data_IF_040911084481
#
_entry.id   IF_040911084481
#
_cell.length_a   1.000
_cell.length_b   1.000
_cell.length_c   1.000
_cell.angle_alpha   90.00
_cell.angle_beta   90.00
_cell.angle_gamma   90.00
#
_symmetry.space_group_name_H-M   'P 1'
#
loop_
_entity.id
_entity.type
_entity.pdbx_description
1 polymer ?
#
# COMPACT_ATOMS: atom_id res chain seq x y z
N UNK A 1 -19.24 0.91 23.50
CA UNK A 1 -19.14 2.15 23.19
C UNK A 1 -19.43 2.20 21.57
N UNK A 2 -19.81 3.42 21.45
CA UNK A 2 -20.78 4.04 19.77
C UNK A 2 -19.73 5.19 19.26
N UNK A 3 -19.48 4.96 18.17
CA UNK A 3 -18.76 5.96 17.09
C UNK A 3 -19.55 6.43 16.02
N UNK A 4 -19.73 8.05 16.26
CA UNK A 4 -21.21 8.39 15.38
C UNK A 4 -19.62 9.30 14.23
N UNK A 5 -19.46 9.00 12.90
CA UNK A 5 -19.27 10.37 11.89
C UNK A 5 -20.21 11.31 11.15
N UNK A 6 -19.63 13.01 11.18
CA UNK A 6 -20.47 13.68 10.67
C UNK A 6 -20.26 13.50 9.35
N UNK A 7 -21.79 13.49 8.55
CA UNK A 7 -21.75 13.19 7.30
C UNK A 7 -21.96 14.10 5.79
N UNK A 8 -21.12 15.52 6.69
CA UNK A 8 -21.24 16.54 6.07
C UNK A 8 -19.49 16.53 6.47
N UNK A 9 -18.93 16.49 7.08
CA UNK A 9 -17.55 16.87 7.01
C UNK A 9 -16.28 15.26 7.31
N UNK A 10 -17.07 14.57 8.04
CA UNK A 10 -16.05 13.08 8.00
C UNK A 10 -15.96 13.40 9.53
N UNK A 11 -15.80 14.35 10.44
CA UNK A 11 -15.70 14.50 11.71
C UNK A 11 -15.82 13.00 12.63
N UNK A 12 -14.94 12.84 13.23
CA UNK A 12 -15.42 11.06 14.02
C UNK A 12 -15.90 11.72 16.32
N UNK A 13 -16.85 11.69 16.23
CA UNK A 13 -17.07 11.46 17.79
C UNK A 13 -17.07 10.05 18.46
N UNK A 14 -15.85 9.61 19.10
CA UNK A 14 -16.18 8.74 19.77
C UNK A 14 -16.19 8.85 21.65
N UNK A 15 -17.13 7.96 21.84
CA UNK A 15 -17.78 7.92 23.03
C UNK A 15 -16.70 7.45 23.95
N UNK A 16 -15.71 6.71 23.79
CA UNK A 16 -15.08 6.31 24.59
C UNK A 16 -13.59 7.41 24.61
N UNK A 17 -13.73 8.14 23.78
CA UNK A 17 -12.40 9.40 23.53
C UNK A 17 -12.80 10.58 24.00
N UNK A 18 -14.13 10.79 23.75
CA UNK A 18 -15.19 12.55 24.70
C UNK A 18 -15.42 11.79 25.89
N UNK A 19 -15.54 11.08 26.20
CA UNK A 19 -16.08 10.70 27.75
C UNK A 19 -17.25 10.58 27.76
N UNK A 20 -18.40 10.83 26.82
CA UNK A 20 -19.62 11.44 26.68
C UNK A 20 -20.54 10.62 26.12
N UNK A 21 -21.07 10.13 25.83
CA UNK A 21 -22.56 9.64 25.40
C UNK A 21 -22.77 10.34 24.04
N UNK A 22 -23.04 10.16 22.76
CA UNK A 22 -23.49 11.05 21.80
C UNK A 22 -24.76 11.65 22.02
N UNK A 23 -25.84 9.93 22.31
CA UNK A 23 -26.91 10.74 22.80
C UNK A 23 -27.19 11.90 23.81
N UNK A 24 -26.34 11.98 24.67
CA UNK A 24 -25.98 13.14 25.86
C UNK A 24 -25.89 14.40 25.65
N UNK A 25 -25.50 14.47 24.50
CA UNK A 25 -24.91 15.93 23.81
C UNK A 25 -26.14 16.81 23.94
N UNK A 26 -26.37 18.24 24.18
CA UNK A 26 -27.17 18.72 23.97
C UNK A 26 -27.74 18.69 22.42
N UNK A 27 -29.17 19.38 22.49
CA UNK A 27 -29.62 19.16 20.81
C UNK A 27 -28.78 20.60 20.14
N UNK A 28 -28.30 21.18 20.74
CA UNK A 28 -27.66 22.65 19.84
C UNK A 28 -26.40 22.30 19.64
N UNK A 29 -25.99 21.22 20.04
CA UNK A 29 -24.63 20.77 19.75
C UNK A 29 -24.10 20.48 18.33
N UNK A 30 -23.08 21.21 18.26
CA UNK A 30 -22.49 21.22 16.25
C UNK A 30 -21.40 20.44 16.64
N UNK A 31 -21.16 19.86 14.93
CA UNK A 31 -19.57 19.12 14.82
C UNK A 31 -18.74 20.52 14.91
N UNK A 32 -17.62 20.57 15.58
CA UNK A 32 -16.08 20.82 16.09
C UNK A 32 -15.80 21.45 14.92
N UNK A 33 -15.90 20.71 13.43
CA UNK A 33 -14.71 20.97 12.50
C UNK A 33 -15.83 21.70 11.60
N UNK A 34 -16.83 21.51 10.95
CA UNK A 34 -17.55 21.96 10.00
C UNK A 34 -19.19 22.39 10.44
N UNK A 35 -19.59 22.66 11.99
CA UNK A 35 -20.84 23.45 12.68
C UNK A 35 -21.79 22.83 11.82
N UNK A 36 -21.88 21.94 11.53
CA UNK A 36 -23.45 20.65 11.13
C UNK A 36 -24.01 20.13 12.42
N UNK A 37 -25.24 20.24 12.46
CA UNK A 37 -26.03 20.03 13.67
C UNK A 37 -25.84 18.48 13.84
N UNK A 38 -25.48 18.11 15.12
CA UNK A 38 -26.23 16.72 15.71
C UNK A 38 -26.40 15.86 14.88
N UNK A 39 -27.70 15.85 14.01
CA UNK A 39 -28.68 14.85 13.29
C UNK A 39 -27.57 14.84 12.06
N UNK A 40 -26.59 15.82 11.51
CA UNK A 40 -25.87 15.83 10.54
C UNK A 40 -24.69 13.84 11.09
N UNK A 41 -24.65 13.40 12.06
CA UNK A 41 -23.60 12.42 12.86
C UNK A 41 -24.73 11.27 13.01
N UNK A 42 -23.94 10.30 12.01
CA UNK A 42 -24.40 9.19 11.81
C UNK A 42 -23.43 8.00 12.23
N UNK A 43 -24.28 6.42 13.38
CA UNK A 43 -23.59 5.56 14.20
C UNK A 43 -22.29 4.93 12.71
N UNK A 44 -21.38 4.27 13.05
CA UNK A 44 -20.67 3.85 12.14
C UNK A 44 -20.13 2.44 13.25
N UNK A 45 -19.86 2.59 14.47
CA UNK A 45 -19.53 1.52 15.00
C UNK A 45 -20.40 1.42 16.49
N UNK A 46 -20.80 0.52 16.63
CA UNK A 46 -21.65 -0.16 17.83
C UNK A 46 -20.88 -1.54 19.18
N UNK A 47 -20.85 -1.08 20.17
CA UNK A 47 -20.31 -2.36 20.88
C UNK A 47 -18.65 -3.19 20.32
N UNK A 48 -18.28 -1.82 19.42
CA UNK A 48 -16.66 -2.23 19.14
C UNK A 48 -16.75 -3.21 17.23
N UNK A 49 -18.09 -2.85 16.91
CA UNK A 49 -18.41 -3.70 15.38
C UNK A 49 -18.72 -2.79 15.04
N UNK A 50 -18.52 -2.74 13.42
CA UNK A 50 -19.22 -1.38 12.28
C UNK A 50 -20.12 -2.03 12.34
N UNK A 51 -21.43 -0.75 12.44
CA UNK A 51 -22.95 -1.16 12.02
C UNK A 51 -23.36 -0.58 10.81
N UNK A 52 -22.71 0.46 10.17
CA UNK A 52 -23.13 0.61 8.65
C UNK A 52 -22.23 -0.42 7.43
N UNK A 53 -20.92 -0.45 7.74
CA UNK A 53 -20.42 -0.44 6.60
C UNK A 53 -20.40 -2.07 6.69
N UNK A 54 -20.57 -2.64 7.70
CA UNK A 54 -20.92 -4.37 7.74
C UNK A 54 -21.92 -5.06 7.40
N UNK A 55 -23.14 -3.74 7.08
CA UNK A 55 -24.52 -4.19 7.17
C UNK A 55 -24.33 -3.81 5.32
N UNK A 56 -24.50 -2.90 5.15
CA UNK A 56 -24.29 -2.47 3.66
C UNK A 56 -23.36 -3.31 3.00
N UNK A 57 -22.25 -3.59 3.26
CA UNK A 57 -21.41 -4.44 2.31
C UNK A 57 -22.07 -6.00 2.32
N UNK A 58 -22.26 -6.67 3.64
CA UNK A 58 -22.85 -7.89 3.77
C UNK A 58 -24.72 -7.88 2.73
N UNK A 59 -25.63 -6.59 3.11
CA UNK A 59 -26.70 -6.29 2.33
C UNK A 59 -26.40 -6.21 0.65
N UNK A 60 -25.25 -5.92 0.45
CA UNK A 60 -24.99 -6.04 -1.26
C UNK A 60 -24.61 -7.67 -1.60
N UNK A 61 -24.03 -7.95 -0.45
CA UNK A 61 -23.51 -9.61 -1.03
C UNK A 61 -25.02 -10.14 -0.89
N UNK A 62 -25.24 -9.77 0.17
CA UNK A 62 -26.81 -10.80 0.19
C UNK A 62 -28.38 -10.57 -0.74
N UNK A 63 -28.00 -8.97 -1.47
CA UNK A 63 -29.17 -8.99 -1.92
C UNK A 63 -29.01 -9.86 -3.54
N UNK A 64 -27.36 -9.86 -3.92
CA UNK A 64 -27.24 -10.31 -5.00
C UNK A 64 -26.69 -11.89 -5.01
N UNK A 65 -26.26 -12.45 -3.82
CA UNK A 65 -26.75 -13.88 -3.91
C UNK A 65 -27.83 -14.74 -3.95
N UNK A 66 -28.88 -13.89 -4.38
CA UNK A 66 -29.79 -14.35 -4.36
C UNK A 66 -30.69 -14.33 -6.29
N UNK A 67 -29.72 -13.73 -6.85
CA UNK A 67 -29.78 -13.72 -8.58
C UNK A 67 -29.03 -14.44 -9.21
N UNK A 68 -29.35 -15.69 -9.50
CA UNK A 68 -28.71 -16.35 -10.30
C UNK A 68 -27.65 -16.96 -10.09
N UNK A 69 -27.32 -18.54 -10.25
CA UNK A 69 -26.00 -19.33 -11.00
C UNK A 69 -25.33 -19.05 -12.24
N UNK A 70 -24.64 -17.97 -12.71
CA UNK A 70 -23.94 -17.96 -13.56
C UNK A 70 -22.43 -18.35 -13.31
N UNK A 71 -22.29 -19.88 -13.49
CA UNK A 71 -20.76 -20.15 -13.98
C UNK A 71 -20.20 -19.16 -14.59
N UNK A 72 -18.58 -18.56 -13.83
CA UNK A 72 -18.05 -17.64 -14.18
C UNK A 72 -17.55 -17.98 -15.54
N UNK A 73 -17.77 -17.18 -16.68
CA UNK A 73 -17.06 -17.02 -17.84
C UNK A 73 -15.82 -16.49 -17.50
N UNK A 74 -14.76 -17.45 -17.70
CA UNK A 74 -13.50 -17.06 -17.45
C UNK A 74 -12.62 -16.61 -18.49
N UNK A 75 -13.37 -16.15 -19.85
CA UNK A 75 -13.29 -15.83 -21.43
C UNK A 75 -12.79 -14.69 -21.32
N UNK A 76 -11.68 -14.15 -21.19
CA UNK A 76 -11.35 -12.83 -21.47
C UNK A 76 -12.20 -12.23 -22.88
N UNK A 77 -13.03 -11.48 -22.56
CA UNK A 77 -13.35 -10.43 -23.89
C UNK A 77 -12.39 -9.51 -24.58
N UNK A 78 -12.11 -10.04 -25.86
CA UNK A 78 -10.95 -9.48 -26.65
C UNK A 78 -11.22 -7.75 -26.60
N UNK A 79 -12.00 -7.54 -26.55
CA UNK A 79 -12.53 -5.76 -26.84
C UNK A 79 -12.36 -5.29 -25.45
N UNK A 80 -11.58 -5.94 -24.46
CA UNK A 80 -11.28 -5.47 -23.05
C UNK A 80 -9.86 -5.55 -22.81
N UNK A 81 -9.26 -6.04 -23.76
CA UNK A 81 -7.43 -5.98 -24.01
C UNK A 81 -7.44 -4.93 -24.73
N UNK A 82 -7.11 -3.78 -24.04
CA UNK A 82 -6.57 -2.55 -24.73
C UNK A 82 -4.66 -2.95 -24.73
N UNK A 83 -4.57 -3.01 -25.90
CA UNK A 83 -3.18 -2.71 -26.58
C UNK A 83 -2.73 -1.88 -25.74
N UNK A 84 -1.55 -1.50 -25.47
CA UNK A 84 -0.67 -0.17 -24.82
C UNK A 84 -0.60 0.57 -26.14
N UNK A 85 -1.07 1.41 -26.43
CA UNK A 85 -1.40 2.60 -27.88
C UNK A 85 0.19 2.81 -27.93
N UNK A 86 0.71 2.83 -29.16
CA UNK A 86 2.29 3.68 -29.06
C UNK A 86 1.41 4.87 -28.70
N UNK A 87 2.50 5.85 -28.79
CA UNK A 87 2.79 7.37 -29.16
C UNK A 87 1.69 7.97 -29.90
N UNK A 88 1.88 7.38 -31.19
CA UNK A 88 0.70 8.08 -31.98
C UNK A 88 -0.65 7.65 -31.37
N UNK A 89 -1.41 6.60 -30.88
CA UNK A 89 -2.88 6.46 -30.15
C UNK A 89 -2.80 7.47 -29.37
N UNK A 90 -2.08 7.55 -28.55
CA UNK A 90 -2.11 8.67 -27.19
C UNK A 90 -2.82 9.90 -27.91
N UNK A 91 -1.69 10.51 -29.34
CA UNK A 91 -1.95 11.85 -29.63
C UNK A 91 -3.17 11.73 -30.46
N UNK A 92 -3.69 10.59 -30.92
CA UNK A 92 -4.92 10.64 -31.69
C UNK A 92 -5.90 11.16 -30.49
N UNK A 93 -5.94 10.08 -29.61
CA UNK A 93 -7.11 10.70 -28.25
C UNK A 93 -6.59 11.72 -27.83
N UNK A 94 -5.51 12.25 -27.23
CA UNK A 94 -5.70 13.89 -27.03
C UNK A 94 -5.97 14.69 -28.11
N UNK A 95 -5.70 14.62 -29.32
CA UNK A 95 -6.33 15.41 -30.63
C UNK A 95 -7.78 15.60 -30.63
N UNK A 96 -8.04 14.05 -30.47
CA UNK A 96 -9.86 13.93 -30.84
C UNK A 96 -10.96 14.71 -29.49
N UNK A 97 -10.02 14.31 -27.97
CA UNK A 97 -10.58 14.51 -26.76
C UNK A 97 -10.38 15.94 -26.37
N UNK A 98 -9.44 16.63 -26.39
CA UNK A 98 -8.59 17.82 -25.44
C UNK A 98 -8.25 17.26 -24.42
N UNK A 99 -8.03 15.96 -24.33
CA UNK A 99 -7.50 15.15 -22.61
C UNK A 99 -6.29 14.48 -22.64
N UNK A 100 -6.11 14.58 -21.40
CA UNK A 100 -4.73 13.22 -21.32
C UNK A 100 -5.45 11.90 -21.14
N UNK A 101 -4.25 11.26 -21.59
CA UNK A 101 -4.48 9.59 -21.36
C UNK A 101 -4.17 9.24 -20.15
N UNK A 102 -4.80 8.54 -19.32
CA UNK A 102 -4.90 7.45 -18.21
C UNK A 102 -4.26 6.15 -18.56
N UNK A 103 -3.54 5.68 -17.26
CA UNK A 103 -3.18 4.94 -17.48
C UNK A 103 -2.94 3.93 -16.27
N UNK A 104 -3.22 2.72 -16.55
CA UNK A 104 -3.23 1.36 -15.50
C UNK A 104 -1.73 1.04 -15.26
N UNK A 105 -1.65 0.42 -14.14
CA UNK A 105 0.05 -0.10 -13.73
C UNK A 105 0.90 0.55 -14.18
N UNK A 106 2.48 0.28 -13.80
CA UNK A 106 3.94 0.43 -14.35
C UNK A 106 4.01 0.75 -15.44
N UNK A 107 5.13 1.77 -15.60
CA UNK A 107 5.35 2.42 -17.14
C UNK A 107 5.82 1.12 -18.03
N UNK A 108 5.73 1.29 -18.76
CA UNK A 108 6.52 0.53 -20.29
C UNK A 108 7.29 0.75 -20.77
N UNK A 109 7.95 2.33 -20.55
CA UNK A 109 9.30 2.51 -20.73
C UNK A 109 10.76 1.67 -20.39
N UNK A 110 11.43 1.66 -20.68
CA UNK A 110 12.63 0.75 -19.83
C UNK A 110 13.03 1.87 -18.56
N UNK A 111 12.84 0.92 -17.71
CA UNK A 111 13.40 1.38 -16.55
C UNK A 111 14.79 0.86 -15.78
N UNK A 112 15.97 1.12 -15.43
CA UNK A 112 17.14 0.35 -14.65
C UNK A 112 16.16 -0.28 -13.21
N UNK A 113 16.51 -1.31 -13.11
CA UNK A 113 15.81 -2.41 -12.59
C UNK A 113 16.43 -3.21 -11.63
N UNK A 114 16.33 -4.06 -10.31
CA UNK A 114 17.37 -5.38 -9.78
C UNK A 114 17.38 -6.32 -10.88
N UNK A 115 17.21 -6.65 -12.00
CA UNK A 115 17.26 -7.87 -12.88
C UNK A 115 18.89 -7.36 -13.57
N UNK A 116 19.34 -6.34 -13.24
CA UNK A 116 20.89 -5.88 -13.77
C UNK A 116 21.63 -6.41 -12.70
N UNK A 117 21.13 -6.23 -11.38
CA UNK A 117 22.39 -6.87 -10.22
C UNK A 117 22.23 -8.46 -9.76
N UNK A 118 23.24 -9.04 -9.77
CA UNK A 118 23.48 -10.35 -9.38
C UNK A 118 24.10 -10.62 -7.85
N UNK A 119 23.26 -11.15 -7.48
CA UNK A 119 23.46 -12.09 -6.08
C UNK A 119 24.50 -13.23 -6.10
N UNK A 120 25.63 -12.95 -5.38
CA UNK A 120 26.93 -14.00 -5.15
C UNK A 120 26.28 -14.52 -3.76
N UNK A 121 26.56 -15.65 -4.19
CA UNK A 121 26.91 -17.09 -3.52
C UNK A 121 28.14 -17.53 -3.21
N UNK A 122 28.24 -18.30 -2.06
CA UNK A 122 29.80 -18.38 -1.79
C UNK A 122 29.97 -19.68 -1.70
N UNK A 123 31.07 -20.06 -2.00
CA UNK A 123 31.38 -21.33 -2.30
C UNK A 123 32.82 -22.15 -1.04
N UNK A 124 33.95 -21.49 -0.96
CA UNK A 124 35.11 -21.50 -0.22
C UNK A 124 35.50 -20.27 0.07
N UNK A 125 35.73 -18.49 0.27
CA UNK A 125 35.88 -17.89 0.97
C UNK A 125 34.58 -16.50 0.47
N UNK A 126 33.61 -16.54 0.97
CA UNK A 126 32.88 -17.11 2.24
C UNK A 126 32.65 -18.83 1.97
N UNK A 127 31.95 -19.49 2.97
CA UNK A 127 31.46 -20.80 2.81
C UNK A 127 30.32 -20.58 2.96
N UNK A 128 28.90 -21.29 1.96
CA UNK A 128 27.77 -21.38 2.62
C UNK A 128 27.94 -21.80 3.82
N UNK A 129 25.91 -21.62 4.00
CA UNK A 129 25.79 -22.73 5.17
C UNK A 129 25.26 -23.74 4.58
N UNK A 130 25.37 -24.75 5.46
CA UNK A 130 24.02 -26.25 5.34
C UNK A 130 23.25 -25.72 4.82
N UNK A 131 22.62 -27.01 3.92
CA UNK A 131 21.11 -27.06 3.47
C UNK A 131 20.13 -27.08 4.07
N UNK A 132 20.17 -27.45 5.39
CA UNK A 132 18.98 -27.43 6.38
C UNK A 132 19.65 -26.50 7.75
N UNK A 133 20.81 -25.83 7.94
CA UNK A 133 20.84 -24.48 8.53
C UNK A 133 19.86 -23.66 8.77
N UNK A 134 19.28 -23.28 10.10
CA UNK A 134 18.22 -22.43 10.40
C UNK A 134 18.50 -21.35 10.25
N UNK A 135 17.95 -20.43 9.62
CA UNK A 135 18.40 -18.99 8.94
C UNK A 135 17.10 -18.05 9.51
N UNK A 136 16.94 -17.05 10.08
CA UNK A 136 16.11 -16.04 10.10
C UNK A 136 15.80 -15.26 8.99
N UNK A 137 14.31 -14.80 8.54
CA UNK A 137 14.07 -13.99 7.69
C UNK A 137 13.15 -12.94 8.74
N UNK A 138 12.76 -13.16 9.92
CA UNK A 138 11.94 -12.62 10.55
C UNK A 138 12.76 -10.44 10.64
N UNK A 139 11.81 -10.02 10.62
CA UNK A 139 12.07 -8.34 10.58
C UNK A 139 11.06 -7.82 11.65
N UNK A 140 11.61 -6.65 11.93
CA UNK A 140 11.08 -5.53 13.03
C UNK A 140 11.01 -4.63 12.55
N UNK A 141 9.35 -3.83 12.18
CA UNK A 141 9.70 -2.51 11.64
C UNK A 141 8.97 -1.70 13.06
N UNK A 142 9.85 -0.49 12.44
CA UNK A 142 9.58 0.45 14.33
C UNK A 142 10.44 -0.01 15.26
N UNK A 143 11.25 -0.49 15.15
CA UNK A 143 12.37 -0.60 16.10
C UNK A 143 12.30 0.10 17.59
N UNK A 144 12.21 1.60 17.37
CA UNK A 144 12.23 2.42 18.62
C UNK A 144 10.80 2.46 18.50
N UNK A 145 9.97 2.35 18.36
CA UNK A 145 8.46 1.91 18.98
C UNK A 145 8.27 1.30 20.19
N UNK A 146 7.50 2.25 21.18
CA UNK A 146 6.91 1.26 22.41
C UNK A 146 6.33 -0.19 21.70
N UNK A 147 5.50 -0.15 20.86
CA UNK A 147 5.04 -1.52 20.10
C UNK A 147 5.37 -1.49 18.64
N UNK A 148 6.87 -2.29 18.66
CA UNK A 148 7.37 -2.63 17.30
C UNK A 148 5.99 -3.47 16.83
N UNK A 149 6.40 -3.63 14.98
CA UNK A 149 5.77 -4.06 14.24
C UNK A 149 6.68 -5.88 13.78
N UNK A 150 6.43 -6.64 14.81
CA UNK A 150 7.39 -7.89 14.30
C UNK A 150 6.66 -8.71 13.14
N UNK A 151 7.74 -9.11 12.21
CA UNK A 151 6.89 -9.75 11.07
C UNK A 151 7.97 -10.87 10.75
N UNK A 152 7.47 -12.19 10.26
CA UNK A 152 8.15 -13.24 10.17
C UNK A 152 8.97 -13.59 8.91
N UNK A 153 8.29 -12.38 7.73
CA UNK A 153 8.72 -11.97 6.74
C UNK A 153 9.06 -10.60 6.24
N UNK A 154 10.05 -10.52 5.56
CA UNK A 154 10.43 -8.59 5.24
C UNK A 154 9.55 -8.42 4.07
N UNK A 155 9.35 -9.33 3.39
CA UNK A 155 8.32 -8.94 2.56
C UNK A 155 6.64 -8.78 2.71
N UNK A 156 6.05 -7.93 2.27
CA UNK A 156 4.44 -7.55 2.83
C UNK A 156 3.94 -7.10 1.50
N UNK A 157 2.33 -7.31 1.64
CA UNK A 157 1.47 -6.47 0.61
C UNK A 157 1.29 -4.98 0.78
N UNK A 158 2.20 -4.53 -0.37
CA UNK A 158 1.73 -3.11 -0.41
C UNK A 158 0.25 -2.35 0.10
N UNK A 159 0.32 -0.65 -0.32
CA UNK A 159 -0.70 0.09 -0.39
C UNK A 159 -1.63 -0.46 -1.49
N UNK A 160 -2.92 -0.63 -1.54
CA UNK A 160 -3.70 -0.97 -2.45
C UNK A 160 -5.32 -0.37 -2.28
N UNK A 161 -6.15 0.86 -2.52
CA UNK A 161 -7.30 1.48 -1.91
C UNK A 161 -8.20 0.31 -1.95
N UNK A 162 -9.39 -0.02 -1.21
CA UNK A 162 -11.05 -0.19 -0.97
C UNK A 162 -11.40 0.58 -2.09
N UNK A 163 -12.07 0.20 -3.46
CA UNK A 163 -12.56 1.06 -4.28
C UNK A 163 -11.86 1.30 -5.79
N UNK A 164 -10.56 1.15 -5.28
CA UNK A 164 -9.50 0.80 -6.37
C UNK A 164 -9.57 -0.94 -6.66
N UNK A 165 -9.67 -1.38 -5.79
CA UNK A 165 -9.56 -3.22 -5.97
C UNK A 165 -11.03 -3.36 -5.01
N UNK A 166 -11.73 -4.27 -5.61
CA UNK A 166 -13.03 -5.10 -4.87
C UNK A 166 -12.58 -5.68 -3.31
N UNK A 167 -14.02 -5.59 -2.63
CA UNK A 167 -13.42 -5.86 -0.99
C UNK A 167 -13.08 -7.46 -1.09
N UNK A 168 -14.07 -8.45 -2.11
CA UNK A 168 -12.93 -9.65 -1.85
C UNK A 168 -11.94 -9.87 -2.46
N UNK A 169 -11.03 -9.14 -3.24
CA UNK A 169 -9.42 -9.46 -3.34
C UNK A 169 -8.81 -8.57 -2.42
N UNK A 170 -9.28 -7.43 -1.64
CA UNK A 170 -8.72 -6.92 -0.68
C UNK A 170 -8.48 -8.02 0.74
N UNK A 171 -10.03 -8.73 1.27
CA UNK A 171 -9.99 -9.99 1.83
C UNK A 171 -9.05 -11.12 1.76
N UNK A 172 -9.15 -11.50 0.19
CA UNK A 172 -7.63 -12.51 0.13
C UNK A 172 -6.33 -12.06 -0.03
N UNK A 173 -6.04 -11.18 -0.46
CA UNK A 173 -4.76 -10.48 0.15
C UNK A 173 -4.31 -10.81 1.23
N UNK A 174 -5.59 -9.78 2.35
CA UNK A 174 -5.07 -9.91 4.01
C UNK A 174 -5.21 -11.25 4.69
N UNK A 175 -5.76 -12.26 3.95
CA UNK A 175 -5.85 -13.65 4.44
C UNK A 175 -4.49 -14.42 3.88
N UNK A 176 -4.04 -14.20 2.44
CA UNK A 176 -3.13 -14.34 2.05
C UNK A 176 -1.49 -14.27 2.70
N UNK A 177 -1.61 -12.74 2.98
CA UNK A 177 -0.57 -12.37 3.89
C UNK A 177 -0.30 -13.03 5.16
N UNK A 178 -1.27 -13.16 6.22
CA UNK A 178 -1.94 -13.79 7.52
C UNK A 178 -0.89 -15.56 7.17
N UNK A 179 -1.37 -16.34 6.12
CA UNK A 179 -0.64 -16.88 5.87
C UNK A 179 0.66 -16.80 5.88
N UNK A 180 1.51 -15.79 5.53
CA UNK A 180 2.90 -16.00 5.52
C UNK A 180 3.97 -15.39 6.67
N UNK A 181 2.62 -14.94 7.66
CA UNK A 181 3.20 -13.96 8.75
C UNK A 181 3.25 -12.45 8.73
N UNK A 182 3.25 -12.23 7.56
CA UNK A 182 3.65 -10.76 6.76
C UNK A 182 2.00 -9.94 7.29
N UNK A 183 2.45 -8.50 7.11
CA UNK A 183 1.99 -7.35 6.94
C UNK A 183 0.95 -7.32 5.50
N UNK A 184 -0.51 -6.78 5.57
CA UNK A 184 -0.98 -5.90 4.82
C UNK A 184 -1.39 -4.26 4.79
N UNK A 185 -1.73 -3.65 4.13
CA UNK A 185 -1.61 -2.57 3.92
C UNK A 185 -2.85 -1.78 3.76
N UNK A 186 -3.71 -0.80 4.39
CA UNK A 186 -5.35 -0.82 4.02
C UNK A 186 -5.51 0.07 2.50
N UNK A 187 -3.83 0.84 2.01
CA UNK A 187 -4.60 1.82 1.14
C UNK A 187 -4.59 3.37 1.44
N UNK A 188 -5.27 4.16 0.46
CA UNK A 188 -6.19 5.59 0.53
C UNK A 188 -7.38 5.18 0.62
N UNK A 189 -8.03 4.35 0.81
CA UNK A 189 -9.28 3.70 0.43
C UNK A 189 -10.52 3.91 2.20
N UNK A 190 -9.46 4.03 3.19
CA UNK A 190 -9.88 3.64 4.84
C UNK A 190 -9.68 2.17 4.50
N UNK A 191 -10.44 1.85 5.97
CA UNK A 191 -9.56 0.63 6.32
C UNK A 191 -11.35 -0.44 6.24
N UNK A 192 -11.13 -1.40 5.59
CA UNK A 192 -12.47 -2.63 5.40
C UNK A 192 -12.17 -3.18 6.63
N UNK A 193 -13.25 -3.86 7.54
CA UNK A 193 -12.74 -4.44 8.49
C UNK A 193 -12.94 -6.00 8.55
N UNK A 194 -13.77 -5.99 7.58
CA UNK A 194 -12.96 -7.74 7.06
C UNK A 194 -11.49 -8.03 6.55
N UNK A 195 -10.92 -7.30 5.88
CA UNK A 195 -9.67 -6.87 5.93
C UNK A 195 -8.57 -6.82 6.61
N UNK A 196 -8.99 -6.20 7.70
CA UNK A 196 -7.97 -5.87 8.88
C UNK A 196 -8.11 -7.08 9.73
N UNK A 197 -9.16 -7.68 10.40
CA UNK A 197 -9.47 -9.36 11.04
C UNK A 197 -8.62 -10.02 10.28
N UNK A 198 -8.68 -10.29 9.17
CA UNK A 198 -8.07 -11.02 8.43
C UNK A 198 -6.73 -11.06 8.27
N UNK A 199 -6.39 -9.69 8.96
CA UNK A 199 -4.66 -9.53 8.49
C UNK A 199 -3.66 -10.48 9.41
N UNK A 200 -2.51 -10.85 9.37
CA UNK A 200 -1.54 -11.26 10.80
C UNK A 200 -1.61 -9.97 11.00
N UNK A 201 -0.73 -9.09 10.23
CA UNK A 201 -0.68 -7.46 10.58
C UNK A 201 -0.93 -6.89 10.02
N UNK A 202 -1.48 -5.43 10.23
CA UNK A 202 -2.36 -4.47 9.46
C UNK A 202 -1.62 -2.99 9.66
N UNK A 203 -1.44 -2.20 8.03
CA UNK A 203 -0.54 -1.06 8.34
C UNK A 203 -1.51 0.12 7.66
N UNK A 204 -2.25 0.93 8.59
CA UNK A 204 -2.78 1.92 8.78
C UNK A 204 -2.38 2.93 7.92
N UNK A 205 -3.05 3.59 6.37
CA UNK A 205 -2.49 4.63 5.99
C UNK A 205 -2.97 5.72 5.52
N UNK A 206 -2.64 6.88 6.90
CA UNK A 206 -3.47 7.92 7.50
C UNK A 206 -3.32 8.95 6.46
N UNK A 207 -4.19 9.44 5.54
CA UNK A 207 -4.43 10.08 4.69
C UNK A 207 -4.92 11.72 4.82
N UNK A 208 -4.65 12.96 4.12
CA UNK A 208 -5.60 13.84 3.89
C UNK A 208 -7.15 13.99 4.21
N UNK A 209 -7.61 13.25 3.72
CA UNK A 209 -8.73 12.80 3.66
C UNK A 209 -9.46 11.88 4.85
N UNK A 210 -8.59 11.60 6.10
CA UNK A 210 -8.30 10.93 7.41
C UNK A 210 -9.80 10.24 7.56
N UNK A 211 -10.10 9.10 6.25
CA UNK A 211 -10.72 8.13 6.02
C UNK A 211 -10.84 6.78 7.11
N UNK A 212 -11.58 6.49 7.67
CA UNK A 212 -11.31 5.14 8.78
C UNK A 212 -10.19 5.66 9.74
N UNK A 213 -10.10 6.95 10.01
CA UNK A 213 -9.09 7.18 11.15
C UNK A 213 -9.86 7.43 12.52
N UNK A 214 -10.18 6.51 13.33
CA UNK A 214 -10.73 6.09 14.47
C UNK A 214 -10.27 5.16 15.76
N UNK A 215 -10.73 5.63 16.94
CA UNK A 215 -9.70 3.94 17.88
C UNK A 215 -9.82 2.99 17.92
N UNK A 216 -11.41 2.63 17.06
CA UNK A 216 -11.38 1.19 16.68
C UNK A 216 -10.36 0.52 15.68
N UNK A 217 -10.23 1.33 14.29
CA UNK A 217 -9.18 1.34 13.56
C UNK A 217 -7.50 1.19 13.82
N UNK A 218 -7.45 2.07 14.80
CA UNK A 218 -5.97 2.33 15.65
C UNK A 218 -5.89 1.16 16.65
N UNK A 219 -6.92 0.04 17.43
CA UNK A 219 -6.63 -0.58 17.96
C UNK A 219 -6.28 -2.02 17.32
N UNK A 220 -6.59 -2.04 16.37
CA UNK A 220 -6.56 -3.18 15.50
C UNK A 220 -5.71 -2.77 14.26
N UNK A 221 -4.63 -1.92 14.42
CA UNK A 221 -3.94 -2.04 13.14
C UNK A 221 -2.27 -2.46 13.97
N UNK A 222 -1.79 -2.38 13.53
CA UNK A 222 -0.07 -2.67 13.83
C UNK A 222 1.28 -1.77 13.59
N UNK A 223 0.77 -1.19 12.37
CA UNK A 223 1.77 0.60 12.30
C UNK A 223 0.71 1.44 11.72
N UNK A 224 1.31 2.80 11.60
CA UNK A 224 0.61 3.58 10.76
C UNK A 224 1.58 4.15 9.92
N UNK A 225 0.99 4.76 8.77
CA UNK A 225 1.91 5.26 7.64
C UNK A 225 1.44 6.86 7.08
N UNK A 226 1.86 7.66 7.49
CA UNK A 226 1.52 9.22 6.77
C UNK A 226 1.88 8.68 5.57
N UNK A 227 0.43 9.10 4.65
CA UNK A 227 0.62 9.43 3.13
C UNK A 227 0.96 10.56 2.37
N UNK A 228 2.33 10.95 2.16
CA UNK A 228 2.77 12.64 1.33
C UNK A 228 2.74 11.81 -0.22
N UNK A 229 3.24 10.54 -0.43
CA UNK A 229 3.56 10.54 -2.22
C UNK A 229 2.80 8.73 -2.29
N UNK A 230 2.87 8.62 -3.54
CA UNK A 230 2.97 6.93 -4.07
C UNK A 230 3.27 6.84 -5.54
N UNK A 231 4.05 6.18 -5.79
CA UNK A 231 4.04 5.15 -7.10
C UNK A 231 5.19 6.66 -8.11
N UNK A 232 4.43 6.11 -9.40
CA UNK A 232 4.89 7.48 -10.27
C UNK A 232 4.20 9.09 -10.37
N UNK A 233 3.73 9.08 -9.50
CA UNK A 233 3.11 10.59 -9.09
C UNK A 233 3.31 11.45 -8.37
N UNK A 234 4.38 11.79 -7.86
CA UNK A 234 4.85 12.93 -6.63
C UNK A 234 4.19 14.06 -7.17
N UNK A 235 3.64 14.63 -5.16
CA UNK A 235 2.55 16.03 -5.33
C UNK A 235 1.40 15.67 -6.64
N UNK A 236 1.02 14.63 -6.54
CA UNK A 236 -0.62 14.33 -7.14
C UNK A 236 -1.25 13.61 -6.52
N UNK A 237 -2.29 13.56 -5.61
CA UNK A 237 -3.33 12.89 -5.03
C UNK A 237 -4.03 12.10 -5.41
N UNK A 238 -4.44 11.12 -5.03
CA UNK A 238 -5.54 9.99 -5.25
C UNK A 238 -6.73 10.46 -6.28
N UNK A 239 -6.93 9.84 -7.15
CA UNK A 239 -8.43 9.85 -7.88
C UNK A 239 -9.11 8.44 -7.79
N UNK A 240 -10.11 8.63 -7.69
CA UNK A 240 -11.00 7.53 -7.85
C UNK A 240 -12.58 7.81 -8.33
N UNK A 241 -12.24 7.83 -9.36
CA UNK A 241 -13.51 7.75 -10.78
C UNK A 241 -14.78 7.37 -10.15
N UNK A 242 -16.22 8.56 -9.92
CA UNK A 242 -17.33 8.22 -9.70
C UNK A 242 -17.84 6.98 -9.95
N UNK A 243 -17.81 6.61 -11.24
CA UNK A 243 -18.12 5.10 -12.00
C UNK A 243 -17.90 4.06 -10.48
N UNK A 244 -16.91 4.03 -10.07
CA UNK A 244 -16.02 3.64 -9.06
C UNK A 244 -16.39 3.34 -7.57
N UNK A 245 -17.73 4.04 -7.09
CA UNK A 245 -18.21 4.79 -5.93
C UNK A 245 -19.39 4.25 -5.29
N UNK A 246 -19.19 3.38 -4.77
CA UNK A 246 -20.32 2.33 -4.70
C UNK A 246 -20.97 3.25 -2.96
N UNK A 247 -22.16 2.34 -2.80
CA UNK A 247 -22.92 3.43 -1.36
C UNK A 247 -22.25 2.69 -0.01
N UNK A 248 -21.27 1.54 -0.17
CA UNK A 248 -20.26 1.79 0.98
C UNK A 248 -19.35 2.52 0.42
N UNK A 249 -18.86 2.71 0.06
CA UNK A 249 -17.81 3.64 -0.48
C UNK A 249 -17.76 4.94 -0.35
N UNK A 250 -18.93 5.30 -0.76
CA UNK A 250 -19.71 6.68 -0.84
C UNK A 250 -19.90 6.85 0.88
N UNK A 251 -20.23 5.87 1.86
CA UNK A 251 -20.50 6.13 3.07
C UNK A 251 -18.84 6.44 4.08
N UNK A 252 -18.13 5.34 3.29
CA UNK A 252 -16.79 5.41 4.02
C UNK A 252 -15.77 6.76 3.84
N UNK A 253 -16.26 7.32 2.48
CA UNK A 253 -15.47 8.61 2.34
C UNK A 253 -16.40 9.62 2.14
N UNK A 254 -17.33 9.77 2.99
CA UNK A 254 -17.90 10.97 3.22
C UNK A 254 -18.25 11.82 1.58
N UNK A 255 -18.51 10.83 0.59
CA UNK A 255 -19.14 11.44 -0.44
C UNK A 255 -20.42 10.81 -0.97
N UNK A 256 -20.74 11.63 -2.33
CA UNK A 256 -21.81 10.99 -2.65
C UNK A 256 -21.74 10.39 -3.90
N UNK A 257 -22.47 9.06 -3.60
CA UNK A 257 -22.76 7.87 -5.12
C UNK A 257 -22.34 8.59 -5.93
N UNK A 258 -21.85 8.11 -6.57
CA UNK A 258 -21.08 8.05 -8.32
C UNK A 258 -20.38 9.57 -8.92
N UNK A 259 -19.48 10.24 -7.45
CA UNK A 259 -19.06 11.27 -7.56
C UNK A 259 -17.51 10.95 -7.43
N UNK A 260 -16.66 11.66 -8.39
CA UNK A 260 -15.51 11.41 -8.36
C UNK A 260 -15.24 12.22 -7.10
N UNK A 261 -13.41 11.15 -6.65
CA UNK A 261 -13.23 11.44 -5.50
C UNK A 261 -11.45 11.83 -5.80
N UNK A 262 -11.17 12.93 -4.96
CA UNK A 262 -9.65 13.37 -5.50
C UNK A 262 -8.96 13.89 -4.41
N UNK A 263 -8.21 12.84 -3.90
CA UNK A 263 -7.36 13.80 -2.62
C UNK A 263 -6.24 14.58 -2.98
N UNK A 264 -6.55 15.48 -1.95
CA UNK A 264 -5.14 16.78 -2.32
C UNK A 264 -4.07 16.23 -2.78
N UNK A 265 -3.31 17.27 -3.25
CA UNK A 265 -2.01 17.45 -4.13
C UNK A 265 -1.09 17.27 -3.01
N UNK A 266 -1.19 18.38 -1.78
CA UNK A 266 -0.63 17.81 -0.73
C UNK A 266 -1.24 17.94 0.51
N UNK A 267 -0.65 17.42 1.76
CA UNK A 267 -1.14 17.12 2.89
C UNK A 267 -1.08 18.28 3.71
N UNK A 268 -2.94 18.74 3.71
CA UNK A 268 -3.06 19.44 4.30
C UNK A 268 -2.79 20.16 5.96
N UNK A 269 -2.10 20.85 6.18
CA UNK A 269 -1.12 21.07 7.80
C UNK A 269 -0.02 20.73 7.86
N UNK A 270 0.39 20.26 6.73
CA UNK A 270 1.83 20.08 7.06
C UNK A 270 2.52 20.78 6.00
N UNK A 271 2.91 22.12 6.77
CA UNK A 271 3.96 22.87 5.92
C UNK A 271 5.17 23.29 6.37
N UNK A 272 5.19 22.44 7.64
CA UNK A 272 7.27 22.53 7.68
C UNK A 272 7.33 21.19 8.67
N UNK A 273 8.66 20.73 8.97
CA UNK A 273 8.66 19.33 9.56
C UNK A 273 8.57 19.45 11.16
N UNK A 274 7.36 20.45 11.57
CA UNK A 274 7.29 20.57 13.03
C UNK A 274 5.85 20.30 12.41
N UNK A 275 5.28 20.52 11.34
CA UNK A 275 4.19 20.48 11.58
C UNK A 275 3.94 18.63 10.91
N UNK A 276 4.62 18.09 10.48
CA UNK A 276 4.68 16.77 10.44
C UNK A 276 4.93 16.23 11.62
N UNK A 277 5.78 16.45 12.56
CA UNK A 277 6.25 16.12 13.97
C UNK A 277 5.24 15.99 15.12
N UNK A 278 4.17 16.97 14.68
CA UNK A 278 3.05 17.28 15.46
C UNK A 278 1.96 16.33 15.15
N UNK A 279 2.00 16.10 14.06
CA UNK A 279 1.17 14.64 13.47
C UNK A 279 1.57 13.13 14.08
N UNK A 280 3.18 12.80 13.92
CA UNK A 280 3.75 11.85 14.31
C UNK A 280 3.20 11.49 16.00
N UNK A 281 3.51 12.62 16.32
CA UNK A 281 3.45 12.65 18.19
C UNK A 281 1.84 12.09 17.92
N UNK A 282 0.81 12.81 17.55
CA UNK A 282 -0.58 12.92 18.09
C UNK A 282 -1.00 11.34 17.47
N UNK A 283 -0.17 10.83 16.15
CA UNK A 283 -0.84 9.33 16.11
C UNK A 283 -0.32 8.46 16.79
N UNK A 284 1.22 8.81 17.49
CA UNK A 284 1.91 8.09 18.71
C UNK A 284 1.43 7.75 19.75
N UNK A 285 0.56 8.69 20.17
CA UNK A 285 -0.17 9.09 21.66
C UNK A 285 -1.62 7.95 21.27
N UNK A 286 -2.62 8.60 19.90
CA UNK A 286 -3.60 7.81 20.44
C UNK A 286 -3.43 6.41 19.63
N UNK A 287 -2.42 5.69 19.31
CA UNK A 287 -2.09 4.35 18.93
C UNK A 287 -1.45 4.20 20.13
N UNK A 288 -1.41 4.72 21.06
CA UNK A 288 -0.61 4.12 22.40
C UNK A 288 0.61 3.46 21.89
N UNK A 289 1.56 3.81 21.40
CA UNK A 289 3.18 3.85 21.14
C UNK A 289 3.22 2.73 19.94
N UNK A 290 2.40 2.43 18.41
CA UNK A 290 2.46 1.93 17.50
C UNK A 290 3.51 2.78 16.39
N UNK A 291 4.44 2.05 15.58
CA UNK A 291 5.13 2.44 14.54
C UNK A 291 4.80 3.33 13.86
N UNK A 292 5.09 4.54 13.75
CA UNK A 292 4.37 5.71 12.65
C UNK A 292 5.60 5.74 11.32
N UNK A 293 5.01 5.30 10.41
CA UNK A 293 5.63 5.86 9.22
C UNK A 293 5.38 7.21 8.43
N UNK A 294 6.37 7.34 6.96
CA UNK A 294 5.82 8.32 6.52
C UNK A 294 6.29 7.61 5.33
N UNK A 295 5.37 7.88 4.01
CA UNK A 295 5.47 7.23 3.09
C UNK A 295 5.71 8.63 1.58
N UNK A 296 6.44 7.97 0.91
CA UNK A 296 7.02 9.31 -0.42
C UNK A 296 6.77 8.47 -1.45
N UNK A 297 6.73 9.25 -2.72
CA UNK A 297 6.97 8.75 -4.06
C UNK A 297 8.38 9.11 -4.11
N UNK A 298 9.26 8.59 -4.86
CA UNK A 298 10.93 8.75 -5.40
C UNK A 298 10.67 9.98 -6.38
N UNK A 299 10.53 10.96 -5.82
CA UNK A 299 10.74 12.22 -6.37
C UNK A 299 12.74 13.25 -5.96
N UNK A 300 12.48 14.22 -5.27
CA UNK A 300 13.64 14.88 -4.52
C UNK A 300 13.48 13.94 -2.97
N UNK A 301 14.70 13.00 -3.29
CA UNK A 301 14.47 12.01 -2.43
C UNK A 301 15.84 12.26 -0.62
N UNK A 302 16.71 13.12 -1.12
CA UNK A 302 17.37 13.86 -0.03
C UNK A 302 16.52 15.06 0.55
N UNK A 303 16.26 15.70 -0.07
CA UNK A 303 15.40 16.74 0.16
C UNK A 303 14.24 16.41 1.26
N UNK A 304 13.34 15.46 0.63
CA UNK A 304 12.08 14.31 1.84
C UNK A 304 12.57 14.04 2.26
N UNK A 305 13.81 13.36 2.49
CA UNK A 305 14.62 12.82 3.75
C UNK A 305 14.81 13.86 4.52
N UNK A 306 15.17 14.55 4.62
CA UNK A 306 15.79 16.13 5.41
C UNK A 306 14.64 16.68 6.21
N UNK A 307 13.42 16.76 5.91
CA UNK A 307 12.26 16.72 5.84
C UNK A 307 11.67 16.41 7.47
N UNK A 308 12.00 14.95 6.64
CA UNK A 308 10.82 13.91 7.70
C UNK A 308 12.18 13.20 8.79
N UNK A 309 13.64 13.34 8.41
CA UNK A 309 14.48 13.45 9.58
C UNK A 309 13.98 14.00 11.02
N UNK A 310 13.49 14.96 10.51
CA UNK A 310 12.76 16.19 11.96
C UNK A 310 11.45 15.63 12.81
N UNK A 311 10.74 14.71 11.92
CA UNK A 311 9.56 14.51 12.47
C UNK A 311 9.39 13.70 13.42
N UNK A 312 10.13 12.45 13.76
CA UNK A 312 10.37 11.92 14.49
C UNK A 312 9.51 10.29 14.49
N UNK A 313 9.24 10.58 13.14
CA UNK A 313 8.66 8.47 12.31
C UNK A 313 9.84 7.86 13.32
N UNK A 314 8.77 6.36 12.75
CA UNK A 314 10.24 5.12 13.13
C UNK A 314 10.44 4.48 11.79
N UNK A 315 9.55 4.47 10.66
CA UNK A 315 10.57 4.08 9.29
C UNK A 315 9.36 5.02 8.52
N UNK A 316 10.15 4.90 7.32
CA UNK A 316 9.91 5.51 6.08
C UNK A 316 10.02 4.43 4.50
N UNK A 317 8.99 4.74 4.00
CA UNK A 317 8.68 4.27 2.89
C UNK A 317 8.69 5.01 1.63
N UNK A 318 9.49 4.05 0.28
CA UNK A 318 9.87 5.15 -1.12
C UNK A 318 9.42 4.13 -1.82
N UNK A 319 8.79 4.86 -2.44
CA UNK A 319 7.64 4.01 -4.17
C UNK A 319 8.28 4.72 -4.98
N UNK A 320 9.25 3.89 -5.59
CA UNK A 320 10.31 4.26 -7.33
C UNK A 320 9.77 3.72 -7.97
N UNK A 321 10.03 4.35 -9.19
CA UNK A 321 9.18 4.61 -10.39
C UNK A 321 8.83 3.08 -11.08
N UNK A 322 9.63 1.56 -10.67
CA UNK A 322 9.30 0.68 -11.20
C UNK A 322 7.92 0.28 -10.43
N UNK A 323 7.07 1.05 -9.40
CA UNK A 323 5.60 1.13 -9.15
C UNK A 323 4.73 2.36 -10.36
N UNK A 324 3.28 1.98 -9.78
CA UNK A 324 2.54 2.98 -9.96
C UNK A 324 1.26 2.97 -9.09
N UNK A 325 0.39 3.20 -9.67
CA UNK A 325 -0.76 3.15 -9.55
C UNK A 325 -2.07 2.63 -10.44
N UNK A 326 -3.18 2.04 -10.12
CA UNK A 326 -4.89 1.51 -10.61
C UNK A 326 -4.96 2.86 -11.78
N UNK A 327 -4.75 4.09 -11.47
CA UNK A 327 -5.35 5.10 -11.78
C UNK A 327 -4.01 6.32 -11.79
N UNK A 328 -3.44 6.50 -12.98
CA UNK A 328 -2.81 7.83 -13.30
C UNK A 328 -2.77 8.28 -14.44
N UNK A 329 -2.15 9.81 -14.88
CA UNK A 329 -1.96 10.24 -16.14
C UNK A 329 -0.47 9.57 -16.90
N UNK A 330 -0.52 8.90 -17.91
CA UNK A 330 0.02 8.47 -18.85
C UNK A 330 1.26 9.05 -18.64
N UNK A 331 1.51 10.80 -18.95
CA UNK A 331 1.99 11.39 -19.43
C UNK A 331 2.99 11.64 -17.87
N UNK A 332 2.90 12.24 -16.78
CA UNK A 332 3.52 12.21 -15.39
C UNK A 332 4.02 10.23 -14.97
N UNK A 333 3.28 9.65 -15.03
CA UNK A 333 3.89 7.73 -14.90
C UNK A 333 5.05 7.68 -15.98
N UNK A 334 5.39 7.73 -17.56
CA UNK A 334 6.22 7.71 -18.34
C UNK A 334 7.15 8.26 -18.10
N UNK A 335 7.05 9.80 -17.51
CA UNK A 335 8.30 10.94 -17.45
C UNK A 335 8.53 11.10 -15.63
N UNK A 336 7.87 10.65 -14.88
CA UNK A 336 8.42 11.34 -13.09
C UNK A 336 9.15 9.99 -12.56
N UNK A 337 9.65 10.71 -11.32
CA UNK A 337 10.36 9.48 -10.57
C UNK A 337 11.33 8.85 -10.75
N UNK A 338 12.16 8.39 -9.83
CA UNK A 338 13.36 8.23 -9.91
C UNK A 338 13.14 6.43 -10.19
N UNK A 339 13.84 5.85 -10.50
CA UNK A 339 13.73 4.54 -10.82
C UNK A 339 14.27 3.12 -9.11
N UNK A 340 13.63 2.63 -8.96
CA UNK A 340 13.51 2.20 -7.84
C UNK A 340 14.92 1.58 -6.82
N UNK A 341 16.02 0.65 -7.89
CA UNK A 341 17.20 0.68 -7.61
C UNK A 341 18.13 2.33 -7.12
N UNK A 342 17.77 3.13 -7.91
CA UNK A 342 18.92 4.51 -7.55
C UNK A 342 18.29 5.01 -6.65
N UNK A 343 16.08 5.55 -6.62
CA UNK A 343 15.99 5.69 -4.93
C UNK A 343 16.26 5.07 -3.69
N UNK A 344 16.52 3.50 -3.71
CA UNK A 344 17.46 2.68 -2.71
C UNK A 344 18.60 3.07 -2.14
N UNK A 345 19.01 3.22 -3.46
CA UNK A 345 20.66 3.65 -3.17
C UNK A 345 21.04 5.01 -2.61
N UNK A 346 20.07 5.64 -3.23
CA UNK A 346 20.25 7.36 -2.98
C UNK A 346 20.04 7.79 -1.31
N UNK A 347 18.22 6.90 -1.23
CA UNK A 347 17.62 6.84 0.30
C UNK A 347 18.81 6.33 1.44
N UNK A 348 19.34 5.18 1.26
CA UNK A 348 20.18 4.40 2.39
C UNK A 348 21.51 5.32 2.55
N UNK A 349 22.56 5.69 1.24
CA UNK A 349 23.40 6.54 1.51
C UNK A 349 23.04 7.87 2.22
N UNK A 350 22.10 8.43 1.79
CA UNK A 350 21.45 9.94 2.75
C UNK A 350 21.24 9.42 3.97
N UNK A 351 20.46 8.78 4.63
CA UNK A 351 20.26 8.06 6.08
C UNK A 351 21.79 7.98 6.71
N UNK A 352 22.56 7.16 6.51
CA UNK A 352 23.36 6.73 7.05
C UNK A 352 24.87 7.77 6.98
N UNK A 353 24.80 8.94 6.15
CA UNK A 353 25.72 10.06 5.76
C UNK A 353 25.23 10.98 7.14
N UNK A 354 23.63 10.71 7.23
CA UNK A 354 23.42 11.53 8.57
C UNK A 354 22.81 11.21 9.29
N UNK A 355 23.19 9.91 9.75
CA UNK A 355 22.82 8.99 11.08
C UNK A 355 21.32 8.65 11.34
N UNK A 356 20.51 8.40 9.66
CA UNK A 356 19.45 8.26 10.43
C UNK A 356 18.62 6.98 10.70
N UNK A 357 17.80 6.81 12.17
CA UNK A 357 17.93 5.35 12.58
C UNK A 357 16.37 4.85 12.31
N UNK A 358 15.30 5.41 11.55
CA UNK A 358 14.36 5.17 11.23
C UNK A 358 14.58 3.83 10.25
N UNK A 359 13.57 3.04 10.20
CA UNK A 359 13.80 1.64 9.41
C UNK A 359 13.27 2.22 7.83
N UNK A 360 13.92 1.56 6.70
CA UNK A 360 13.84 1.92 5.54
C UNK A 360 12.88 0.66 4.90
N UNK A 361 11.66 0.79 4.52
CA UNK A 361 10.76 -0.01 3.40
C UNK A 361 10.53 0.89 2.22
N UNK A 362 11.57 -0.40 1.15
CA UNK A 362 10.99 -0.20 -0.45
C UNK A 362 9.69 -0.54 -1.15
N UNK A 363 9.50 0.23 -1.79
CA UNK A 363 8.54 -0.78 -2.96
C UNK A 363 8.78 0.26 -4.35
N UNK A 364 7.79 -0.20 -5.58
CA UNK A 364 8.09 -0.19 -6.49
C UNK A 364 8.71 -1.24 -7.91
N UNK A 365 7.79 -1.99 -8.00
CA UNK A 365 8.22 -2.72 -9.07
C UNK A 365 8.69 -4.37 -8.73
N UNK A 366 8.91 -4.31 -7.36
CA UNK A 366 9.26 -5.75 -7.21
C UNK A 366 8.71 -6.98 -7.35
N UNK A 367 8.86 -8.05 -7.89
CA UNK A 367 8.18 -9.14 -8.35
C UNK A 367 8.48 -10.59 -7.43
N UNK A 368 9.83 -10.78 -7.66
CA UNK A 368 10.46 -11.78 -7.55
C UNK A 368 11.55 -12.25 -5.94
N UNK A 369 11.83 -13.22 -5.37
CA UNK A 369 12.66 -13.22 -4.57
C UNK A 369 13.77 -12.54 -4.58
N UNK A 370 14.89 -12.71 -5.79
CA UNK A 370 15.60 -12.45 -6.37
C UNK A 370 15.61 -10.64 -6.39
N UNK A 371 14.70 -9.76 -6.71
CA UNK A 371 14.31 -8.26 -6.34
C UNK A 371 14.36 -8.03 -4.96
N UNK A 372 13.74 -9.01 -4.52
CA UNK A 372 14.00 -8.76 -2.89
C UNK A 372 15.00 -8.71 -1.97
N UNK A 373 15.66 -9.87 -2.17
CA UNK A 373 17.06 -9.95 -1.41
C UNK A 373 17.66 -8.92 -2.06
N UNK A 374 18.39 -8.86 -3.13
CA UNK A 374 19.17 -7.23 -3.46
C UNK A 374 18.53 -6.19 -2.43
N UNK A 375 17.56 -6.06 -2.68
CA UNK A 375 16.75 -4.74 -2.02
C UNK A 375 17.42 -4.71 -0.50
N UNK A 376 17.46 -6.13 -0.31
CA UNK A 376 17.96 -5.83 1.33
C UNK A 376 18.75 -6.12 1.40
N UNK A 377 20.19 -6.58 0.46
CA UNK A 377 21.30 -6.43 0.95
C UNK A 377 21.71 -5.05 0.33
N UNK A 378 21.15 -3.98 -0.52
CA UNK A 378 21.11 -2.18 -0.46
C UNK A 378 21.02 -1.49 0.72
N UNK A 379 20.63 -2.34 1.91
CA UNK A 379 20.16 -1.57 2.98
C UNK A 379 18.51 -1.32 3.01
N UNK A 380 17.54 -2.24 2.64
CA UNK A 380 16.60 -2.18 2.70
C UNK A 380 15.88 -3.21 4.14
N UNK A 381 15.44 -2.26 5.16
CA UNK A 381 14.88 -3.35 6.09
C UNK A 381 13.70 -4.14 5.77
N UNK A 382 12.59 -3.57 4.98
CA UNK A 382 11.31 -4.55 4.52
C UNK A 382 10.91 -3.87 3.00
N UNK A 383 10.51 -4.87 2.08
CA UNK A 383 10.12 -4.65 1.03
C UNK A 383 8.50 -4.99 0.53
N UNK A 384 7.61 -3.68 0.41
CA UNK A 384 6.03 -3.87 0.08
C UNK A 384 5.84 -4.21 -1.49
N UNK A 385 5.56 -5.11 -1.85
CA UNK A 385 5.10 -5.85 -3.11
C UNK A 385 3.37 -5.62 -3.53
N UNK A 386 3.05 -4.77 -4.28
CA UNK A 386 1.17 -4.53 -5.31
C UNK A 386 1.19 -5.59 -6.04
N UNK A 387 1.74 -5.72 -6.80
CA UNK A 387 1.24 -5.67 -8.18
C UNK A 387 1.52 -7.49 -8.40
N UNK A 388 2.26 -7.78 -7.31
CA UNK A 388 2.92 -9.41 -7.77
C UNK A 388 2.02 -10.08 -6.90
N UNK A 389 1.74 -9.68 -5.96
CA UNK A 389 0.48 -10.15 -4.99
C UNK A 389 -1.10 -10.11 -5.56
N UNK A 390 -1.29 -9.22 -6.34
CA UNK A 390 -2.33 -9.21 -7.39
C UNK A 390 -2.54 -10.08 -8.73
N UNK A 391 -0.74 -10.41 -9.04
CA UNK A 391 -0.95 -11.88 -10.22
C UNK A 391 -0.74 -12.71 -9.46
N UNK A 392 -0.32 -13.20 -7.84
CA UNK A 392 -0.43 -14.12 -7.48
C UNK A 392 -2.02 -14.42 -7.17
N UNK A 393 -3.07 -13.24 -6.89
CA UNK A 393 -4.29 -13.53 -6.94
C UNK A 393 -5.38 -13.82 -7.79
N UNK A 394 -4.83 -13.58 -9.17
CA UNK A 394 -5.34 -13.78 -10.29
C UNK A 394 -5.35 -12.31 -11.62
N UNK A 395 -4.61 -11.61 -11.31
CA UNK A 395 -4.46 -10.79 -12.30
C UNK A 395 -3.69 -11.04 -13.26
N UNK A 396 -4.37 -10.65 -14.72
CA UNK A 396 -4.15 -11.32 -15.78
C UNK A 396 -3.38 -9.83 -16.82
N UNK A 397 -2.90 -8.88 -15.84
CA UNK A 397 -2.38 -7.43 -16.33
C UNK A 397 -2.97 -6.76 -17.93
N UNK A 398 -4.19 -7.02 -17.74
CA UNK A 398 -5.27 -6.04 -18.99
C UNK A 398 -5.43 -4.81 -19.08
N UNK A 399 -4.38 -3.78 -17.87
CA UNK A 399 -3.97 -2.38 -18.09
C UNK A 399 -5.23 -1.94 -18.07
N UNK A 400 -6.48 -2.72 -17.64
CA UNK A 400 -7.62 -1.58 -16.91
C UNK A 400 -8.41 -1.14 -15.96
N UNK A 401 -6.75 -1.30 -15.27
CA UNK A 401 -8.18 -1.10 -13.64
C UNK A 401 -8.57 0.28 -13.10
N UNK A 402 -7.85 1.55 -14.45
CA UNK A 402 -8.66 2.69 -14.39
C UNK A 402 -9.99 2.61 -14.78
N UNK A 403 -10.73 2.22 -15.66
CA UNK A 403 -12.00 1.36 -16.50
C UNK A 403 -13.10 1.17 -15.00
N UNK A 404 -12.66 0.28 -13.87
CA UNK A 404 -13.85 -0.76 -13.36
C UNK A 404 -14.12 -1.89 -13.84
N UNK A 405 -13.82 -2.42 -15.10
CA UNK A 405 -13.86 -3.38 -15.72
C UNK A 405 -13.37 -4.31 -15.42
N UNK A 406 -12.65 -4.99 -14.67
CA UNK A 406 -11.59 -5.86 -14.51
C UNK A 406 -12.07 -7.06 -14.48
N UNK A 407 -11.85 -7.96 -15.72
CA UNK A 407 -12.44 -9.27 -15.71
C UNK A 407 -12.27 -10.22 -14.58
N UNK A 408 -11.39 -10.15 -13.80
CA UNK A 408 -11.08 -11.09 -12.53
C UNK A 408 -11.43 -10.78 -11.56
N UNK A 409 -12.58 -9.84 -11.03
CA UNK A 409 -12.82 -9.45 -10.15
C UNK A 409 -12.07 -8.74 -8.95
N UNK A 410 -10.69 -8.45 -9.75
CA UNK A 410 -9.85 -7.74 -8.39
C UNK A 410 -10.01 -6.09 -8.52
N UNK A 411 -9.82 -5.76 -9.64
CA UNK A 411 -9.75 -3.98 -9.84
C UNK A 411 -11.26 -3.61 -10.22
N UNK A 412 -12.23 -3.95 -9.90
CA UNK A 412 -13.53 -3.70 -9.69
C UNK A 412 -14.88 -3.29 -8.92
N UNK A 413 -16.07 -2.63 -9.00
CA UNK A 413 -17.02 -2.58 -7.62
C UNK A 413 -18.30 -2.86 -8.44
N UNK A 414 -17.81 -3.59 -9.47
CA UNK A 414 -19.04 -4.06 -10.23
C UNK A 414 -19.33 -5.59 -9.78
N UNK A 415 -20.48 -5.79 -8.96
CA UNK A 415 -20.54 -7.11 -8.17
C UNK A 415 -20.80 -8.41 -8.96
N UNK A 416 -21.10 -8.39 -10.26
CA UNK A 416 -21.22 -9.21 -11.02
C UNK A 416 -19.45 -9.36 -11.59
N UNK A 417 -18.92 -8.72 -11.92
CA UNK A 417 -17.48 -8.98 -11.98
C UNK A 417 -16.80 -9.12 -10.98
N UNK A 418 -16.88 -8.94 -9.42
CA UNK A 418 -16.42 -9.06 -8.49
C UNK A 418 -16.76 -11.08 -8.24
N UNK A 419 -17.89 -11.18 -8.03
CA UNK A 419 -18.09 -12.56 -8.16
C UNK A 419 -17.42 -13.84 -8.90
N UNK A 420 -16.55 -13.16 -9.63
CA UNK A 420 -15.83 -13.76 -10.14
C UNK A 420 -14.29 -14.32 -9.69
N UNK A 421 -14.04 -13.49 -8.87
CA UNK A 421 -12.54 -13.96 -7.64
C UNK A 421 -13.17 -14.84 -6.92
N UNK A 422 -12.86 -16.05 -6.53
CA UNK A 422 -12.78 -16.90 -5.25
C UNK A 422 -12.12 -16.65 -4.27
N UNK A 423 -12.49 -16.15 -3.43
CA UNK A 423 -11.86 -15.77 -2.48
C UNK A 423 -11.23 -16.20 -1.30
N UNK A 424 -11.23 -17.22 -1.09
CA UNK A 424 -10.43 -18.45 -0.83
C UNK A 424 -9.34 -18.63 -1.48
N UNK A 425 -9.55 -19.31 -2.73
CA UNK A 425 -8.99 -19.40 -3.83
C UNK A 425 -7.67 -18.76 -3.73
N UNK A 426 -8.23 -17.53 -4.08
CA UNK A 426 -7.18 -16.13 -4.29
C UNK A 426 -6.29 -16.35 -3.03
N UNK A 427 -6.82 -16.44 -1.53
CA UNK A 427 -5.70 -15.94 -0.56
C UNK A 427 -4.98 -17.13 -0.57
N UNK A 428 -5.09 -18.34 -0.97
CA UNK A 428 -4.27 -19.57 -0.92
C UNK A 428 -3.53 -19.45 -1.82
N UNK A 429 -4.06 -18.92 -2.95
CA UNK A 429 -2.45 -18.22 -4.11
C UNK A 429 -1.85 -17.69 -3.92
N UNK A 430 -1.91 -16.20 -2.91
CA UNK A 430 -1.18 -15.32 -2.07
C UNK A 430 -0.40 -15.53 -1.23
N UNK A 431 -1.11 -16.88 -0.07
CA UNK A 431 -0.34 -17.21 1.08
C UNK A 431 0.71 -18.06 0.34
N UNK A 432 0.81 -19.09 -0.39
CA UNK A 432 1.82 -19.77 -1.40
C UNK A 432 2.60 -19.26 -2.01
N UNK A 433 1.98 -18.26 -2.71
CA UNK A 433 3.74 -16.91 -3.01
C UNK A 433 4.15 -16.28 -2.02
N UNK A 434 3.54 -15.94 -1.31
CA UNK A 434 4.31 -15.23 -0.31
C UNK A 434 5.58 -16.23 0.58
N UNK A 435 4.63 -17.16 0.58
CA UNK A 435 5.47 -18.54 1.50
C UNK A 435 7.06 -19.22 0.84
N UNK A 436 6.76 -18.94 -0.93
CA UNK A 436 7.74 -19.68 -1.71
C UNK A 436 8.73 -18.30 -1.49
N UNK A 437 8.61 -17.30 -1.50
CA UNK A 437 9.71 -16.29 -1.55
C UNK A 437 10.23 -16.23 0.05
N UNK A 438 9.68 -16.85 0.92
CA UNK A 438 10.30 -16.53 2.15
C UNK A 438 11.17 -17.79 2.33
N UNK A 439 11.05 -18.98 1.64
CA UNK A 439 11.37 -20.19 1.16
C UNK A 439 12.74 -19.72 0.58
N UNK A 440 12.65 -19.48 -0.45
CA UNK A 440 13.79 -18.51 -1.49
C UNK A 440 14.75 -17.60 -0.72
N UNK A 441 14.11 -16.70 0.19
CA UNK A 441 14.77 -16.23 0.97
C UNK A 441 15.63 -16.67 1.78
N UNK A 442 15.43 -17.67 2.48
CA UNK A 442 15.95 -18.37 3.45
C UNK A 442 17.42 -19.17 2.32
N UNK A 443 16.90 -19.29 1.47
CA UNK A 443 18.00 -20.41 0.81
C UNK A 443 19.28 -19.48 0.01
N UNK A 444 18.80 -18.27 -0.19
CA UNK A 444 19.65 -16.39 -0.76
C UNK A 444 20.64 -16.59 0.83
N UNK A 445 20.43 -16.94 1.76
CA UNK A 445 20.90 -16.39 3.41
C UNK A 445 22.07 -17.52 2.91
N UNK A 446 21.28 -18.86 3.21
CA UNK A 446 21.82 -20.13 3.01
C UNK A 446 23.41 -20.43 2.16
N UNK A 447 22.92 -19.96 1.03
CA UNK A 447 23.96 -19.99 -0.19
C UNK A 447 24.93 -19.07 -0.28
N UNK A 448 24.71 -17.82 0.62
CA UNK A 448 25.64 -16.64 1.10
C UNK A 448 26.24 -17.14 2.02
N UNK A 449 26.22 -18.25 2.72
CA UNK A 449 26.76 -18.26 3.91
C UNK A 449 26.08 -17.60 5.18
N UNK A 450 25.26 -16.70 5.54
CA UNK A 450 24.26 -15.83 6.31
C UNK A 450 23.08 -16.58 6.59
N UNK A 451 23.28 -16.02 7.94
CA UNK A 451 21.88 -16.96 9.42
C UNK A 451 20.81 -16.09 9.84
N UNK A 452 21.06 -14.73 9.06
CA UNK A 452 19.82 -13.93 9.44
C UNK A 452 20.19 -12.63 7.87
N UNK A 453 18.88 -11.59 8.51
CA UNK A 453 19.11 -10.47 7.00
C UNK A 453 20.05 -9.64 7.83
N UNK A 454 20.17 -9.57 8.61
CA UNK A 454 21.00 -8.32 9.13
C UNK A 454 22.56 -8.61 8.84
N UNK A 455 22.91 -9.81 8.01
CA UNK A 455 24.45 -10.21 7.42
C UNK A 455 24.46 -9.86 6.19
N UNK A 456 22.96 -9.21 5.36
CA UNK A 456 23.20 -8.95 3.90
C UNK A 456 24.41 -7.46 4.02
N UNK A 457 24.56 -7.23 2.68
CA UNK A 457 25.80 -6.42 2.31
C UNK A 457 25.85 -5.92 0.88
N UNK A 458 26.24 -4.87 0.82
CA UNK A 458 26.40 -4.55 -0.82
C UNK A 458 27.67 -5.80 -1.09
N UNK A 459 28.44 -6.59 -0.12
CA UNK A 459 29.43 -7.18 -0.56
C UNK A 459 28.47 -8.28 -1.07
N UNK A 460 27.43 -8.70 -1.10
CA UNK A 460 26.68 -9.98 -1.52
C UNK A 460 26.29 -9.69 -2.73
N UNK A 461 26.59 -8.67 -3.25
CA UNK A 461 25.91 -8.05 -4.92
C UNK A 461 27.47 -8.00 -5.77
N UNK A 462 26.89 -7.65 -6.93
CA UNK A 462 27.64 -7.05 -8.20
C UNK A 462 26.82 -7.21 -9.71
N UNK A 463 26.83 -6.28 -10.16
CA UNK A 463 26.13 -5.86 -11.64
C UNK A 463 26.90 -6.30 -12.88
N UNK A 464 26.17 -6.30 -13.99
CA UNK A 464 26.94 -5.94 -15.51
C UNK A 464 26.52 -4.61 -16.20
N UNK A 465 25.83 -3.76 -15.66
CA UNK A 465 25.48 -2.52 -15.47
C UNK A 465 26.49 -1.87 -15.11
N UNK A 466 27.44 -0.69 -15.71
CA UNK A 466 28.69 0.07 -15.61
C UNK A 466 27.62 1.73 -14.47
N UNK A 467 26.46 2.08 -15.52
CA UNK A 467 25.45 2.87 -14.91
C UNK A 467 25.09 2.57 -13.43
N UNK A 468 24.91 0.92 -13.43
CA UNK A 468 24.08 0.83 -11.87
C UNK A 468 25.49 0.97 -11.05
N UNK A 469 26.64 0.40 -11.63
CA UNK A 469 27.77 0.26 -10.51
C UNK A 469 28.51 1.41 -9.97
N UNK A 470 27.93 2.59 -11.28
CA UNK A 470 28.49 4.08 -10.89
C UNK A 470 27.91 4.65 -9.72
N UNK A 471 26.25 4.97 -9.66
CA UNK A 471 25.19 5.44 -8.93
C UNK A 471 25.12 4.51 -7.52
N UNK A 472 25.00 3.58 -7.31
CA UNK A 472 24.62 2.49 -6.34
C UNK A 472 25.99 2.09 -5.47
N UNK A 473 27.17 2.16 -6.08
CA UNK A 473 28.57 1.79 -5.47
C UNK A 473 28.57 0.03 -5.41
N UNK A 474 27.40 -0.97 -5.93
CA UNK A 474 27.28 -1.98 -6.04
C UNK A 474 28.90 -2.40 -7.26
N UNK A 475 29.20 -3.91 -7.03
CA UNK A 475 30.40 -3.34 -7.63
C UNK A 475 30.50 -4.20 -8.94
N UNK A 476 31.04 -3.95 -10.14
CA UNK A 476 30.92 -4.15 -11.30
C UNK A 476 31.38 -5.65 -11.29
N UNK A 477 31.03 -6.56 -12.38
CA UNK A 477 31.42 -7.95 -12.45
C UNK A 477 32.53 -8.34 -13.22
#
# INVERSE_FOLDING_TARGET
MAIYRCSVCGEIYDEEYEGVRFEDLPDDWVCPLCHSPKSAFELIVEDGKPVQVEVLFQAELDRESASSSVEPDIRVDPALVRRDGGVMDDIHVMAETGRSVDGAMETLEPVPDFRDILFLGAQLAPMPCDTDADVSIRTVIGKGAKRPMELESPVFVSHMSFGALSGRAKIALAKGSAMAGTAMCSGEGGALWDEMVASHRYIFEFIPNRYSFNDLTLEHCSAIEIKIGQGTKPGMGGHLPGEKVTDIIAVMRGKGRGQDIQSPSRFPGIDSPEDLRAIVDMLRERSRGLPIGVKIAAGHIEEDLEFISHSGCDFITIDGRGGATGSSPKFLRDASSVPTVYALSRARRYMDEHGMTQDLVITGGFRTSGDCIKALAMGADAVAMASAPLMALGCQRYRICNSGKCPMGIATQDPELERRLDQEAGAKRVGNYLGAINNELRTFLRVSGHTDLSQLSLGDLCTTSSEISEHTGIRHA
#
